data_IF_814363698868
#
_entry.id   IF_814363698868
#
_cell.length_a   1.000
_cell.length_b   1.000
_cell.length_c   1.000
_cell.angle_alpha   90.00
_cell.angle_beta   90.00
_cell.angle_gamma   90.00
#
_symmetry.space_group_name_H-M   'P 1'
#
loop_
_entity.id
_entity.type
_entity.pdbx_description
1 polymer ?
#
# COMPACT_ATOMS: atom_id res chain seq x y z
N UNK A 1 2.51 -4.67 5.08
CA UNK A 1 1.65 -3.81 5.07
C UNK A 1 1.79 -3.12 3.81
N UNK A 2 0.44 -2.38 3.27
CA UNK A 2 0.74 -1.44 2.02
C UNK A 2 -0.32 -0.41 2.84
N UNK A 3 0.21 0.73 2.59
CA UNK A 3 -0.17 2.35 2.60
C UNK A 3 -0.42 2.96 1.34
N UNK A 4 -1.61 3.48 0.77
CA UNK A 4 -2.01 4.05 -0.41
C UNK A 4 -2.67 5.34 -0.14
N UNK A 5 -1.92 6.31 -0.87
CA UNK A 5 -2.27 8.21 -0.37
C UNK A 5 -2.77 8.31 -1.97
N UNK A 6 -4.44 8.40 -2.21
CA UNK A 6 -4.62 9.07 -3.71
C UNK A 6 -4.00 10.40 -3.42
N UNK A 7 -3.27 10.64 -4.48
CA UNK A 7 -3.02 12.19 -4.75
C UNK A 7 -3.87 12.90 -5.97
N UNK A 8 -4.51 13.81 -5.80
CA UNK A 8 -5.25 14.82 -6.79
C UNK A 8 -4.31 15.30 -8.18
N UNK A 9 -2.99 16.14 -7.58
CA UNK A 9 -1.85 16.81 -8.26
C UNK A 9 -0.81 16.10 -7.21
N UNK A 10 0.68 16.41 -8.09
CA UNK A 10 1.83 15.64 -7.99
C UNK A 10 2.41 16.40 -6.77
N UNK A 11 1.82 17.84 -6.56
CA UNK A 11 2.17 18.67 -5.42
C UNK A 11 1.59 18.77 -4.06
N UNK A 12 0.96 17.68 -3.82
CA UNK A 12 0.35 17.14 -2.39
C UNK A 12 1.15 16.02 -2.36
N UNK A 13 2.11 15.47 -2.65
CA UNK A 13 3.55 14.10 -2.20
C UNK A 13 3.99 14.61 -0.90
N UNK A 14 4.32 16.00 -0.85
CA UNK A 14 4.95 16.22 0.38
C UNK A 14 4.45 16.29 1.51
N UNK A 15 2.62 16.81 1.49
CA UNK A 15 1.59 17.04 2.57
C UNK A 15 1.67 15.49 2.99
N UNK A 16 1.23 14.62 1.73
CA UNK A 16 0.90 13.23 2.41
C UNK A 16 2.14 12.31 2.72
N UNK A 17 3.41 12.83 2.63
CA UNK A 17 4.42 12.26 3.26
C UNK A 17 4.62 12.57 4.37
N UNK A 18 4.43 13.60 4.99
CA UNK A 18 4.13 14.62 6.31
C UNK A 18 3.24 13.38 7.45
N UNK A 19 2.36 13.29 6.60
CA UNK A 19 0.90 12.67 7.26
C UNK A 19 1.34 11.21 7.36
N UNK A 20 2.13 10.52 6.34
CA UNK A 20 2.67 8.96 6.43
C UNK A 20 3.37 8.75 7.54
N UNK A 21 4.58 10.17 7.64
CA UNK A 21 5.67 9.96 8.62
C UNK A 21 5.05 10.11 10.00
N UNK A 22 4.47 10.80 10.18
CA UNK A 22 3.26 10.86 11.39
C UNK A 22 2.85 9.56 11.88
N UNK A 23 2.11 9.04 10.70
CA UNK A 23 1.90 7.65 11.41
C UNK A 23 2.71 6.66 11.78
N UNK A 24 3.43 6.33 10.70
CA UNK A 24 4.46 5.47 11.15
C UNK A 24 5.70 5.59 12.47
N UNK A 25 5.75 6.89 12.66
CA UNK A 25 6.42 7.15 13.99
C UNK A 25 5.89 7.08 15.33
N UNK A 26 4.54 7.25 15.08
CA UNK A 26 3.44 6.80 16.12
C UNK A 26 3.42 5.32 16.26
N UNK A 27 3.35 4.46 15.47
CA UNK A 27 3.10 3.02 15.41
C UNK A 27 4.20 2.06 15.66
N UNK A 28 5.66 3.09 15.45
CA UNK A 28 6.41 1.97 15.77
C UNK A 28 7.60 2.49 17.01
N UNK A 29 7.45 4.15 17.18
CA UNK A 29 7.53 4.54 18.52
C UNK A 29 9.35 4.55 18.03
N UNK A 30 9.87 5.10 16.73
CA UNK A 30 10.83 5.15 16.63
C UNK A 30 10.69 6.65 15.33
N UNK A 31 12.04 7.13 15.70
CA UNK A 31 11.97 8.73 14.32
C UNK A 31 12.41 8.49 13.10
N UNK A 32 12.21 8.88 11.82
CA UNK A 32 12.86 8.75 10.69
C UNK A 32 13.91 9.39 10.52
N UNK A 33 14.87 9.00 10.87
CA UNK A 33 15.95 10.18 10.58
C UNK A 33 17.03 10.31 9.39
N UNK A 34 16.37 9.39 7.97
CA UNK A 34 17.49 9.80 6.73
C UNK A 34 16.42 8.29 5.71
N UNK A 35 15.43 9.22 4.44
CA UNK A 35 14.94 8.79 3.56
C UNK A 35 16.69 7.91 2.80
N UNK A 36 16.10 6.43 2.20
CA UNK A 36 17.11 6.07 1.29
C UNK A 36 16.15 5.73 -0.01
N UNK A 37 16.63 6.16 -1.07
CA UNK A 37 15.81 5.58 -2.38
C UNK A 37 17.18 5.01 -2.84
N UNK A 38 16.62 3.24 -2.57
CA UNK A 38 17.81 2.14 -3.37
C UNK A 38 16.86 1.91 -4.56
N UNK A 39 17.44 2.48 -5.92
CA UNK A 39 17.03 2.68 -6.93
C UNK A 39 17.40 0.97 -7.78
N UNK A 40 16.16 0.46 -8.11
CA UNK A 40 16.84 -0.88 -9.03
C UNK A 40 18.03 -0.72 -10.00
N UNK A 41 18.86 -1.92 -9.46
CA UNK A 41 19.90 -1.47 -10.67
C UNK A 41 19.30 -1.97 -12.32
N UNK A 42 20.08 -1.38 -13.20
CA UNK A 42 19.89 -1.67 -14.63
C UNK A 42 19.97 -3.05 -14.88
N UNK A 43 18.95 -3.71 -15.56
CA UNK A 43 18.40 -4.65 -16.25
C UNK A 43 18.49 -5.81 -14.86
N UNK A 44 17.79 -5.49 -13.84
CA UNK A 44 17.33 -6.43 -12.71
C UNK A 44 16.17 -6.39 -12.55
N UNK A 45 14.92 -6.47 -13.24
CA UNK A 45 13.43 -6.49 -12.51
C UNK A 45 13.40 -7.07 -11.55
N UNK A 46 13.73 -8.03 -11.24
CA UNK A 46 13.67 -9.01 -9.97
C UNK A 46 13.64 -7.90 -8.62
N UNK A 47 13.77 -7.00 -8.57
CA UNK A 47 14.83 -6.39 -7.76
C UNK A 47 13.17 -5.46 -7.35
N UNK A 48 12.75 -5.44 -8.17
CA UNK A 48 11.20 -4.48 -7.92
C UNK A 48 10.26 -5.54 -7.73
N UNK A 49 10.13 -6.94 -7.90
CA UNK A 49 9.29 -7.73 -8.30
C UNK A 49 8.40 -8.12 -6.71
N UNK A 50 8.39 -7.94 -5.29
CA UNK A 50 7.64 -7.82 -4.38
C UNK A 50 6.83 -6.61 -4.16
N UNK A 51 6.97 -5.19 -5.39
CA UNK A 51 6.03 -4.22 -5.14
C UNK A 51 5.46 -4.69 -6.18
N UNK A 52 6.12 -5.09 -7.41
CA UNK A 52 4.83 -4.95 -8.61
C UNK A 52 3.55 -6.02 -8.49
N UNK A 53 4.17 -7.49 -7.63
CA UNK A 53 3.41 -8.24 -7.34
C UNK A 53 2.21 -7.95 -6.45
N UNK A 54 2.88 -7.02 -5.05
CA UNK A 54 1.72 -5.95 -4.40
C UNK A 54 0.46 -5.22 -4.86
N UNK A 55 1.23 -4.49 -6.08
CA UNK A 55 0.67 -3.47 -6.79
C UNK A 55 -0.26 -4.46 -7.31
N UNK A 56 -0.30 -5.66 -8.42
CA UNK A 56 -1.13 -6.07 -8.60
C UNK A 56 -2.44 -6.83 -8.17
N UNK A 57 -1.97 -7.47 -7.00
CA UNK A 57 -2.83 -7.78 -5.90
C UNK A 57 -3.78 -6.87 -5.81
N UNK A 58 -3.69 -5.77 -5.50
CA UNK A 58 -4.25 -4.48 -5.03
C UNK A 58 -5.49 -3.73 -6.08
N UNK A 59 -4.51 -3.84 -7.21
CA UNK A 59 -5.46 -3.28 -8.45
C UNK A 59 -6.57 -4.48 -8.84
N UNK A 60 -6.16 -5.58 -8.74
CA UNK A 60 -6.99 -7.41 -8.94
C UNK A 60 -8.04 -6.97 -8.06
N UNK A 61 -7.59 -7.16 -6.46
CA UNK A 61 -8.82 -6.90 -5.93
C UNK A 61 -9.54 -5.33 -6.35
N UNK A 62 -9.34 -4.42 -6.70
CA UNK A 62 -9.83 -3.07 -6.37
C UNK A 62 -11.24 -3.12 -7.27
N UNK A 63 -10.47 -4.38 -8.64
CA UNK A 63 -11.81 -4.57 -9.98
C UNK A 63 -12.80 -4.94 -9.64
N UNK A 64 -12.36 -6.30 -8.98
CA UNK A 64 -13.32 -7.53 -8.22
C UNK A 64 -14.43 -6.56 -7.28
N UNK A 65 -13.74 -5.27 -6.48
CA UNK A 65 -14.65 -5.25 -5.50
C UNK A 65 -15.92 -4.36 -6.24
N UNK A 66 -15.03 -3.17 -7.65
CA UNK A 66 -15.63 -2.40 -8.23
C UNK A 66 -16.77 -3.20 -9.09
N UNK A 67 -16.58 -4.44 -9.60
CA UNK A 67 -17.67 -5.43 -10.35
C UNK A 67 -18.49 -5.89 -9.26
N UNK A 68 -17.95 -6.28 -8.44
CA UNK A 68 -18.99 -6.62 -7.27
C UNK A 68 -19.86 -6.04 -6.62
N UNK A 69 -20.09 -4.65 -6.44
CA UNK A 69 -20.65 -3.67 -5.60
C UNK A 69 -21.38 -3.10 -6.79
N UNK A 70 -20.97 -3.13 -8.20
CA UNK A 70 -22.07 -2.32 -9.46
C UNK A 70 -21.70 -0.76 -9.77
N UNK A 71 -20.81 -0.48 -8.57
CA UNK A 71 -20.47 0.77 -8.21
C UNK A 71 -20.00 1.63 -9.80
N UNK A 72 -19.44 2.72 -10.14
CA UNK A 72 -19.42 3.15 -11.48
C UNK A 72 -18.12 3.10 -11.33
N UNK A 73 -16.79 3.09 -12.23
CA UNK A 73 -15.31 3.12 -12.29
C UNK A 73 -15.08 4.16 -11.73
N UNK A 74 -15.27 5.30 -11.88
CA UNK A 74 -14.98 7.09 -11.10
C UNK A 74 -14.44 6.26 -9.66
N UNK A 75 -15.48 5.59 -9.02
CA UNK A 75 -14.98 5.41 -7.45
C UNK A 75 -13.53 4.40 -7.24
N UNK A 76 -12.58 4.41 -8.65
CA UNK A 76 -12.03 3.15 -8.08
C UNK A 76 -10.84 3.43 -6.87
N UNK A 77 -10.58 5.30 -6.41
CA UNK A 77 -9.86 5.11 -5.25
C UNK A 77 -10.14 4.90 -4.17
N UNK A 78 -11.85 4.69 -4.10
CA UNK A 78 -12.25 4.28 -2.81
C UNK A 78 -12.50 2.71 -2.78
N UNK A 79 -12.15 2.25 -3.52
CA UNK A 79 -12.54 0.85 -3.99
C UNK A 79 -10.48 0.20 -3.66
N UNK A 80 -9.87 1.18 -4.05
CA UNK A 80 -8.23 0.64 -3.95
C UNK A 80 -8.17 0.83 -2.66
N UNK A 81 -8.48 1.78 -1.99
CA UNK A 81 -8.26 1.98 -0.41
C UNK A 81 -8.86 1.24 0.24
N UNK A 82 -10.17 0.29 0.33
CA UNK A 82 -11.07 -0.28 0.66
C UNK A 82 -9.90 -1.88 0.12
N UNK A 83 -9.72 -1.96 -1.15
CA UNK A 83 -9.14 -2.96 -1.38
C UNK A 83 -7.02 -3.58 -0.06
N UNK A 84 -6.54 -2.23 0.04
CA UNK A 84 -5.57 -2.08 0.59
C UNK A 84 -6.19 -2.67 1.79
N UNK A 85 -6.98 -1.97 2.69
CA UNK A 85 -7.72 -2.36 4.23
C UNK A 85 -7.97 -3.79 4.64
N UNK A 86 -8.84 -4.19 3.13
CA UNK A 86 -9.22 -5.55 3.34
C UNK A 86 -8.00 -6.46 3.07
N UNK A 87 -6.88 -6.21 2.32
CA UNK A 87 -5.54 -6.98 2.52
C UNK A 87 -5.02 -7.01 3.55
N UNK A 88 -4.79 -5.76 4.46
CA UNK A 88 -4.04 -5.89 5.34
C UNK A 88 -4.81 -6.40 6.87
N UNK A 89 -5.91 -6.56 6.44
CA UNK A 89 -6.66 -7.47 7.94
C UNK A 89 -7.11 -9.09 7.33
N UNK A 90 -6.72 -8.95 6.39
CA UNK A 90 -6.89 -10.84 5.67
C UNK A 90 -5.85 -11.92 6.41
N UNK A 91 -5.85 -13.07 6.48
CA UNK A 91 -4.79 -13.57 6.91
C UNK A 91 -4.20 -14.35 5.27
N UNK A 92 -2.84 -14.09 5.53
CA UNK A 92 -2.10 -14.24 4.44
C UNK A 92 -1.15 -15.58 4.08
N UNK A 93 -1.45 -16.24 2.92
CA UNK A 93 -0.75 -18.08 2.99
C UNK A 93 0.97 -17.38 3.26
N UNK A 94 1.47 -15.99 2.99
CA UNK A 94 2.83 -15.86 2.65
C UNK A 94 3.31 -15.46 4.57
N UNK A 95 2.24 -15.28 5.75
CA UNK A 95 2.32 -15.83 6.98
C UNK A 95 1.87 -16.47 7.69
N UNK A 96 1.85 -17.66 7.50
CA UNK A 96 1.35 -18.83 7.56
C UNK A 96 -0.31 -18.60 8.40
N UNK A 97 -1.26 -17.83 7.62
CA UNK A 97 -2.70 -17.84 8.01
C UNK A 97 -2.36 -17.01 8.99
N UNK A 98 -1.35 -15.81 8.83
CA UNK A 98 -1.70 -14.64 10.28
C UNK A 98 -1.80 -13.33 8.87
N UNK A 99 -2.57 -12.52 9.83
CA UNK A 99 -3.04 -11.13 9.37
C UNK A 99 -1.92 -10.39 9.32
N UNK A 100 -1.57 -9.11 8.25
CA UNK A 100 -0.33 -8.56 8.16
C UNK A 100 -0.42 -7.48 9.24
N UNK A 101 -1.27 -6.66 9.40
CA UNK A 101 -1.85 -5.62 10.74
C UNK A 101 -0.70 -6.05 12.01
N UNK A 102 -1.08 -7.14 12.76
CA UNK A 102 -0.36 -7.07 14.03
C UNK A 102 0.67 -7.55 14.14
N UNK A 103 1.83 -7.66 13.70
CA UNK A 103 3.44 -7.76 13.04
C UNK A 103 4.38 -6.58 13.53
N UNK A 104 3.93 -5.42 13.97
CA UNK A 104 4.61 -4.25 14.35
C UNK A 104 3.96 -3.98 16.07
N UNK A 105 5.06 -4.38 17.03
CA UNK A 105 5.07 -3.63 18.19
C UNK A 105 6.63 -2.94 18.16
#
# INVERSE_FOLDING_TARGET
MSWIYPLKTKNEAFNCFKVYRALVENQAERTVKILRTDRSAPYTPMQNGVAEKLNRVIMDMTKALLKHSGLPEGLWVEAVITASYLRNRVPSASLDGKIPIPYYK
#
